data_IF_535210223669
#
_entry.id   IF_535210223669
#
_cell.length_a   1.000
_cell.length_b   1.000
_cell.length_c   1.000
_cell.angle_alpha   90.00
_cell.angle_beta   90.00
_cell.angle_gamma   90.00
#
_symmetry.space_group_name_H-M   'P 1'
#
loop_
_entity.id
_entity.type
_entity.pdbx_description
1 polymer ?
#
# COMPACT_ATOMS: atom_id res chain seq x y z
N UNK A 1 24.00 38.95 -64.34
CA UNK A 1 23.28 38.99 -62.72
C UNK A 1 23.10 37.45 -62.58
N UNK A 2 23.84 36.70 -61.48
CA UNK A 2 24.10 35.67 -61.18
C UNK A 2 24.39 35.20 -59.86
N UNK A 3 23.57 35.53 -59.44
CA UNK A 3 24.27 35.46 -57.74
C UNK A 3 22.65 35.05 -56.19
N UNK A 4 21.94 35.86 -57.04
CA UNK A 4 20.51 35.61 -56.16
C UNK A 4 19.85 34.07 -56.38
N UNK A 5 20.15 33.47 -56.75
CA UNK A 5 19.25 32.16 -56.45
C UNK A 5 20.24 31.51 -56.18
N UNK A 6 21.32 31.25 -54.95
CA UNK A 6 22.05 30.55 -54.43
C UNK A 6 21.79 30.51 -52.64
N UNK A 7 20.83 31.74 -52.27
CA UNK A 7 20.72 32.08 -51.03
C UNK A 7 19.66 31.39 -50.99
N UNK A 8 18.29 31.22 -51.42
CA UNK A 8 16.68 30.75 -51.05
C UNK A 8 17.27 28.95 -51.13
N UNK A 9 18.03 28.42 -51.81
CA UNK A 9 17.86 26.91 -51.89
C UNK A 9 18.87 26.41 -50.05
N UNK A 10 19.28 27.31 -49.56
CA UNK A 10 19.92 26.80 -48.62
C UNK A 10 19.47 26.45 -47.24
N UNK A 11 18.45 27.89 -47.16
CA UNK A 11 17.65 27.95 -46.14
C UNK A 11 16.48 26.85 -45.87
N UNK A 12 15.95 26.00 -47.40
CA UNK A 12 15.01 25.12 -47.25
C UNK A 12 15.69 23.95 -47.06
N UNK A 13 16.47 23.78 -46.64
CA UNK A 13 17.49 21.79 -46.76
C UNK A 13 17.94 22.11 -45.07
N UNK A 14 17.68 23.54 -44.19
CA UNK A 14 18.07 22.95 -42.63
C UNK A 14 16.76 22.83 -41.92
N UNK A 15 15.76 22.73 -42.51
CA UNK A 15 13.96 22.28 -42.05
C UNK A 15 13.90 20.90 -42.50
N UNK A 16 14.84 20.30 -43.35
CA UNK A 16 14.42 18.54 -42.87
C UNK A 16 15.74 18.07 -42.43
N UNK A 17 15.98 18.93 -41.65
CA UNK A 17 17.33 17.83 -40.55
C UNK A 17 16.07 16.74 -39.70
N UNK A 18 15.66 15.36 -40.74
CA UNK A 18 14.85 14.59 -39.69
C UNK A 18 14.83 14.65 -38.40
N UNK A 19 13.92 14.85 -37.72
CA UNK A 19 13.39 14.14 -36.79
C UNK A 19 13.19 12.94 -37.09
N UNK A 20 14.44 12.21 -36.93
CA UNK A 20 14.70 10.66 -37.19
C UNK A 20 13.98 10.14 -35.49
N UNK A 21 12.72 9.90 -35.59
CA UNK A 21 11.78 9.20 -34.17
C UNK A 21 13.35 8.24 -33.90
N UNK A 22 13.38 8.38 -32.45
CA UNK A 22 14.42 6.78 -32.53
C UNK A 22 13.48 5.72 -32.75
N UNK A 23 13.88 5.35 -34.37
CA UNK A 23 13.92 4.10 -34.38
C UNK A 23 13.89 2.85 -33.03
N UNK A 24 13.92 3.16 -32.02
CA UNK A 24 14.42 2.67 -30.69
C UNK A 24 13.37 3.06 -29.79
N UNK A 25 12.03 2.55 -30.43
CA UNK A 25 11.01 2.77 -29.56
C UNK A 25 11.39 2.24 -27.76
N UNK A 26 11.70 2.57 -26.78
CA UNK A 26 12.30 2.05 -25.71
C UNK A 26 11.96 0.69 -25.91
N UNK A 27 12.96 -0.30 -25.64
CA UNK A 27 12.80 -1.98 -25.73
C UNK A 27 12.29 -2.01 -24.32
N UNK A 28 10.71 -2.17 -24.32
CA UNK A 28 10.73 -3.17 -23.04
C UNK A 28 11.53 -4.21 -22.06
N UNK A 29 12.26 -3.46 -21.07
CA UNK A 29 13.43 -4.27 -20.75
C UNK A 29 13.10 -5.88 -20.44
N UNK A 30 11.24 -6.19 -20.81
CA UNK A 30 10.96 -7.24 -20.48
C UNK A 30 10.48 -8.28 -21.81
N UNK A 31 10.48 -7.55 -22.49
CA UNK A 31 10.34 -7.99 -24.09
C UNK A 31 8.58 -8.49 -24.13
N UNK A 32 7.97 -7.86 -23.43
CA UNK A 32 6.35 -8.36 -23.26
C UNK A 32 5.84 -7.66 -23.32
N UNK A 33 4.07 -7.66 -23.84
CA UNK A 33 2.85 -6.67 -24.29
C UNK A 33 2.73 -6.40 -22.85
N UNK A 34 2.41 -4.97 -22.35
CA UNK A 34 2.14 -4.12 -21.08
C UNK A 34 0.78 -4.57 -20.78
N UNK A 35 0.87 -4.74 -19.51
CA UNK A 35 -0.45 -5.26 -19.05
C UNK A 35 -0.96 -4.27 -17.79
N UNK A 36 -1.94 -4.66 -17.75
CA UNK A 36 -2.85 -3.11 -16.48
C UNK A 36 -3.49 -4.48 -15.79
N UNK A 37 -3.33 -4.37 -14.46
CA UNK A 37 -3.59 -5.13 -13.47
C UNK A 37 -4.55 -4.60 -12.23
N UNK A 38 -5.88 -4.63 -11.99
CA UNK A 38 -7.31 -3.91 -11.18
C UNK A 38 -6.96 -4.93 -9.87
N UNK A 39 -7.69 -4.58 -8.91
CA UNK A 39 -8.24 -4.89 -7.50
C UNK A 39 -9.59 -5.54 -8.02
N UNK A 40 -9.38 -6.73 -8.10
CA UNK A 40 -10.41 -7.44 -8.11
C UNK A 40 -11.55 -8.04 -6.85
N UNK A 41 -10.76 -8.24 -6.68
CA UNK A 41 -10.70 -9.02 -4.97
C UNK A 41 -11.65 -8.47 -4.13
N UNK A 42 -13.17 -8.85 -3.31
CA UNK A 42 -13.65 -7.87 -3.19
C UNK A 42 -13.06 -7.85 -1.46
N UNK A 43 -12.63 -8.26 -0.76
CA UNK A 43 -11.76 -8.46 -0.12
C UNK A 43 -10.75 -7.58 0.22
N UNK A 44 -10.29 -7.21 -0.81
CA UNK A 44 -9.15 -6.09 -1.11
C UNK A 44 -10.00 -5.20 -0.88
N UNK A 45 -10.97 -4.69 -1.44
CA UNK A 45 -11.64 -3.60 -2.33
C UNK A 45 -12.26 -3.27 -1.47
N UNK A 46 -12.59 -3.97 -0.11
CA UNK A 46 -13.02 -3.60 1.48
C UNK A 46 -11.41 -2.61 2.55
N UNK A 47 -10.38 -2.80 2.10
CA UNK A 47 -9.32 -2.68 2.72
C UNK A 47 -9.04 -1.21 2.08
N UNK A 48 -9.92 -0.76 1.13
CA UNK A 48 -10.06 0.58 0.49
C UNK A 48 -10.46 2.15 1.31
N UNK A 49 -9.23 2.31 2.63
CA UNK A 49 -10.50 3.08 3.43
C UNK A 49 -9.73 4.83 2.85
N UNK A 50 -10.60 5.53 2.47
CA UNK A 50 -10.49 6.92 2.41
C UNK A 50 -10.85 7.55 3.49
N UNK A 51 -9.96 9.25 3.39
CA UNK A 51 -10.20 10.33 4.34
C UNK A 51 -11.63 9.91 5.07
N UNK A 52 -12.03 10.66 6.26
CA UNK A 52 -12.57 10.49 6.81
C UNK A 52 -12.60 8.83 8.05
N UNK A 53 -12.00 7.75 7.21
CA UNK A 53 -12.19 6.71 8.10
C UNK A 53 -11.21 6.72 9.77
N UNK A 54 -11.54 6.14 10.74
CA UNK A 54 -11.12 6.11 11.75
C UNK A 54 -11.41 4.94 12.74
N UNK A 55 -9.98 4.68 13.25
CA UNK A 55 -10.14 3.62 14.57
C UNK A 55 -10.04 4.24 15.76
N UNK A 56 -10.52 4.00 16.81
CA UNK A 56 -10.35 4.07 17.90
C UNK A 56 -10.26 3.05 19.34
N UNK A 57 -8.86 2.96 19.74
CA UNK A 57 -8.80 2.15 20.60
C UNK A 57 -8.41 1.88 21.74
N UNK A 58 -8.70 0.86 23.04
CA UNK A 58 -8.20 1.07 24.35
C UNK A 58 -7.16 0.25 24.27
N UNK A 59 -6.01 0.51 25.28
CA UNK A 59 -4.50 0.14 25.56
C UNK A 59 -4.57 -0.20 27.02
N UNK A 60 -4.94 -1.67 27.04
CA UNK A 60 -5.44 -2.04 28.21
C UNK A 60 -4.30 -2.57 28.88
N UNK A 61 -3.19 -2.50 28.71
CA UNK A 61 -1.49 -2.57 29.61
C UNK A 61 -1.50 -1.20 30.09
N UNK A 62 -1.63 0.03 29.04
CA UNK A 62 -0.98 1.33 29.73
C UNK A 62 -2.47 1.93 30.60
N UNK A 63 -3.68 1.48 30.21
CA UNK A 63 -5.04 2.08 30.36
C UNK A 63 -5.27 3.08 29.71
N UNK A 64 -4.88 3.59 28.37
CA UNK A 64 -4.97 4.84 27.58
C UNK A 64 -6.38 4.29 26.56
N UNK A 65 -6.42 5.61 25.71
CA UNK A 65 -6.92 5.20 24.46
C UNK A 65 -6.28 6.30 23.37
N UNK A 66 -6.36 5.04 22.05
CA UNK A 66 -5.74 6.11 21.03
C UNK A 66 -6.98 5.62 20.00
N UNK A 67 -6.14 6.93 18.99
CA UNK A 67 -7.09 7.49 18.05
C UNK A 67 -6.38 7.61 17.01
N UNK A 68 -6.63 6.15 15.38
CA UNK A 68 -5.63 6.29 14.18
C UNK A 68 -7.06 6.87 12.84
N UNK A 69 -6.91 7.66 12.39
CA UNK A 69 -7.05 8.68 11.44
C UNK A 69 -6.12 8.46 9.98
N UNK A 70 -7.47 8.53 9.43
CA UNK A 70 -6.70 8.49 7.57
C UNK A 70 -6.63 10.02 7.11
N UNK A 71 -5.49 10.24 6.57
CA UNK A 71 -5.14 11.65 6.49
C UNK A 71 -5.13 12.14 5.31
N UNK A 72 -5.09 11.12 4.37
CA UNK A 72 -4.77 11.18 3.00
C UNK A 72 -5.12 9.92 2.41
N UNK A 73 -5.96 10.07 0.86
CA UNK A 73 -6.31 8.58 -0.02
C UNK A 73 -5.79 9.00 -1.43
N UNK A 74 -5.58 8.20 -1.62
CA UNK A 74 -5.21 8.40 -3.36
C UNK A 74 -5.69 7.41 -3.97
N UNK A 75 -5.85 7.27 -4.77
CA UNK A 75 -6.17 5.79 -6.13
C UNK A 75 -5.18 6.26 -7.56
N UNK A 76 -4.84 4.90 -8.01
CA UNK A 76 -4.14 5.94 -9.14
C UNK A 76 -3.73 4.61 -9.85
N UNK A 77 -2.83 4.03 -10.27
CA UNK A 77 -1.55 3.34 -10.72
C UNK A 77 -0.02 3.54 -10.68
N UNK A 78 0.30 2.30 -10.24
CA UNK A 78 1.79 1.91 -10.54
C UNK A 78 2.55 1.63 -11.43
N UNK A 79 3.27 2.06 -11.97
CA UNK A 79 4.59 1.40 -13.06
C UNK A 79 5.45 0.42 -13.11
N UNK A 80 5.70 -0.85 -12.96
CA UNK A 80 7.22 -1.67 -12.72
C UNK A 80 8.18 -0.84 -13.77
N UNK A 81 9.31 -1.66 -13.80
CA UNK A 81 10.69 -1.83 -14.72
C UNK A 81 9.76 -2.09 -16.28
N UNK A 82 8.84 -2.72 -16.28
CA UNK A 82 8.32 -3.60 -17.43
C UNK A 82 7.53 -3.05 -18.28
N UNK A 83 7.11 -1.92 -17.72
CA UNK A 83 5.35 -0.57 -18.26
C UNK A 83 4.60 -1.18 -17.47
N UNK A 84 4.57 -2.32 -17.32
CA UNK A 84 3.05 -2.91 -16.31
C UNK A 84 2.83 -1.83 -15.34
N UNK A 85 1.05 -1.80 -15.33
CA UNK A 85 0.52 -0.49 -14.41
C UNK A 85 -0.65 -1.47 -13.79
N UNK A 86 -0.15 -1.36 -12.62
CA UNK A 86 -0.93 -1.84 -10.94
C UNK A 86 -1.73 -0.70 -10.73
N UNK A 87 -3.13 -1.11 -10.46
CA UNK A 87 -4.24 0.00 -9.73
C UNK A 87 -3.52 -0.37 -8.19
N UNK A 88 -3.14 1.20 -7.53
CA UNK A 88 -3.19 1.02 -6.09
C UNK A 88 -4.13 1.76 -5.41
N UNK A 89 -4.42 1.81 -4.29
CA UNK A 89 -5.31 2.80 -3.53
C UNK A 89 -4.55 3.25 -2.56
N UNK A 90 -3.69 4.26 -2.34
CA UNK A 90 -2.61 4.67 -1.26
C UNK A 90 -3.50 5.50 -0.19
N UNK A 91 -3.30 4.98 1.22
CA UNK A 91 -3.93 6.09 2.29
C UNK A 91 -2.71 6.49 3.43
N UNK A 92 -2.52 7.70 3.98
CA UNK A 92 -1.80 7.56 5.62
C UNK A 92 -2.80 7.33 6.67
N UNK A 93 -2.13 7.08 7.96
CA UNK A 93 -2.48 7.35 9.14
C UNK A 93 -1.64 7.82 10.08
N UNK A 94 -2.52 8.87 10.64
CA UNK A 94 -1.70 9.43 12.11
C UNK A 94 -2.69 8.90 13.16
N UNK A 95 -1.53 8.47 14.08
CA UNK A 95 -2.63 8.21 15.64
C UNK A 95 -2.38 9.70 16.48
N UNK A 96 -3.44 9.62 16.89
CA UNK A 96 -3.43 10.87 18.44
C UNK A 96 -1.94 10.99 19.27
N UNK A 97 -1.23 9.79 19.57
CA UNK A 97 0.50 9.80 20.11
C UNK A 97 1.48 9.78 19.41
N UNK A 98 1.16 9.95 17.91
CA UNK A 98 2.53 9.79 17.39
C UNK A 98 2.58 11.04 16.08
N UNK A 99 3.72 11.40 15.92
CA UNK A 99 3.51 12.73 14.72
C UNK A 99 4.14 12.31 13.96
N UNK A 100 4.58 10.66 13.41
CA UNK A 100 4.48 10.15 12.40
C UNK A 100 3.33 9.36 11.80
N UNK A 101 3.42 10.05 10.25
CA UNK A 101 2.81 9.44 9.52
C UNK A 101 3.35 7.85 9.24
N UNK A 102 2.11 6.84 9.02
CA UNK A 102 2.42 5.62 8.14
C UNK A 102 1.62 5.33 7.02
N UNK A 103 2.27 5.40 6.08
CA UNK A 103 2.13 4.71 4.45
C UNK A 103 1.44 3.23 4.15
N UNK A 104 0.33 3.41 3.90
CA UNK A 104 -0.26 2.30 3.11
C UNK A 104 -0.44 2.46 2.22
N UNK A 105 -0.35 1.06 1.15
CA UNK A 105 -0.85 0.25 -0.02
C UNK A 105 -2.07 -0.60 -0.19
N UNK A 106 -2.98 -0.48 -1.05
CA UNK A 106 -3.42 -1.63 -1.44
C UNK A 106 -3.60 -1.90 -3.02
N UNK A 107 -3.01 -3.46 -2.96
CA UNK A 107 -2.84 -3.58 -4.52
C UNK A 107 -3.40 -5.39 -4.58
N UNK A 108 -3.54 -5.25 -5.85
CA UNK A 108 -3.64 -6.70 -6.23
C UNK A 108 -3.39 -8.03 -5.43
N UNK A 109 -2.38 -8.16 -4.58
CA UNK A 109 -1.60 -8.95 -3.89
C UNK A 109 -1.83 -8.64 -2.29
N UNK A 110 -2.32 -7.44 -2.22
CA UNK A 110 -2.70 -7.26 -0.10
C UNK A 110 -3.04 -5.72 -0.18
N UNK A 111 -2.87 -5.91 1.26
CA UNK A 111 -2.44 -4.56 1.91
C UNK A 111 -1.06 -4.47 2.46
N UNK A 112 -0.37 -3.24 1.91
CA UNK A 112 1.09 -3.46 2.80
C UNK A 112 1.46 -2.02 3.72
N UNK A 113 2.56 -1.62 4.38
CA UNK A 113 2.30 -1.05 5.27
C UNK A 113 3.96 -0.66 5.16
N UNK A 114 3.99 0.86 5.11
CA UNK A 114 5.27 1.72 5.17
C UNK A 114 5.36 1.53 3.55
N UNK A 115 4.53 1.36 2.58
CA UNK A 115 5.05 1.36 1.19
C UNK A 115 5.61 3.10 0.73
N UNK A 116 6.67 2.73 0.11
CA UNK A 116 7.48 3.84 -0.12
C UNK A 116 7.54 4.37 -1.77
N UNK A 117 6.26 3.82 -2.23
CA UNK A 117 6.17 4.69 -3.53
C UNK A 117 7.06 3.58 -5.12
N UNK A 118 7.48 2.53 -4.55
CA UNK A 118 8.13 1.39 -5.22
C UNK A 118 7.28 0.25 -5.64
N UNK A 119 6.98 -0.19 -6.53
CA UNK A 119 6.46 -1.85 -6.89
C UNK A 119 7.65 -2.74 -5.68
N UNK A 120 6.53 -3.31 -5.14
CA UNK A 120 6.67 -4.41 -3.78
C UNK A 120 7.75 -3.64 -2.73
N UNK A 121 7.02 -2.95 -2.79
CA UNK A 121 8.15 -2.14 -0.99
C UNK A 121 7.22 -2.27 -0.05
N UNK A 122 7.11 -1.83 1.36
CA UNK A 122 6.57 -2.21 2.19
C UNK A 122 6.45 -3.80 2.81
N UNK A 123 5.78 -3.65 4.02
CA UNK A 123 5.77 -5.11 4.72
C UNK A 123 4.35 -5.55 4.32
N UNK A 124 4.06 -6.53 4.17
CA UNK A 124 2.25 -7.05 3.71
C UNK A 124 1.80 -7.44 5.09
N UNK A 125 0.62 -6.49 5.27
CA UNK A 125 -0.10 -6.79 6.87
C UNK A 125 -1.61 -7.65 6.51
N UNK A 126 -1.98 -7.33 5.04
CA UNK A 126 -2.89 -8.35 4.68
C UNK A 126 -3.17 -9.00 3.24
N UNK A 127 -3.71 -10.10 3.34
CA UNK A 127 -3.74 -10.63 2.00
C UNK A 127 -5.21 -11.18 2.16
N UNK A 128 -5.79 -11.78 0.99
CA UNK A 128 -6.78 -11.86 0.48
C UNK A 128 -7.28 -13.11 1.25
N UNK A 129 -8.36 -13.04 2.13
CA UNK A 129 -8.74 -14.39 2.92
C UNK A 129 -8.97 -15.53 2.43
N UNK A 130 -9.29 -15.69 1.00
CA UNK A 130 -9.65 -16.79 0.12
C UNK A 130 -8.60 -16.95 -0.87
N UNK A 131 -7.56 -16.09 -1.20
CA UNK A 131 -6.44 -16.92 -1.71
C UNK A 131 -5.04 -17.12 -1.00
N UNK A 132 -4.74 -18.05 -1.79
CA UNK A 132 -3.35 -18.75 -0.89
C UNK A 132 -2.18 -18.01 -1.49
N UNK A 133 -1.88 -17.15 -1.08
CA UNK A 133 -0.77 -16.49 -1.57
C UNK A 133 0.80 -17.24 -0.77
N UNK A 134 1.73 -17.76 -2.04
CA UNK A 134 2.77 -18.18 -1.37
C UNK A 134 4.21 -17.58 -0.85
N UNK A 135 3.66 -16.50 -0.85
CA UNK A 135 5.23 -15.26 -0.40
C UNK A 135 6.05 -16.10 0.79
N UNK A 136 7.11 -16.12 0.71
CA UNK A 136 7.98 -16.64 1.15
C UNK A 136 8.47 -16.35 2.67
N UNK A 137 7.78 -15.01 3.14
CA UNK A 137 8.38 -13.95 4.03
C UNK A 137 7.74 -13.65 5.08
N UNK A 138 6.65 -14.03 5.23
CA UNK A 138 5.59 -13.04 6.07
C UNK A 138 4.92 -14.11 6.72
N UNK A 139 4.94 -14.35 8.15
CA UNK A 139 4.15 -15.04 9.01
C UNK A 139 2.41 -14.70 9.15
N UNK A 140 2.32 -14.99 8.12
CA UNK A 140 0.06 -14.41 8.47
C UNK A 140 -0.68 -15.72 8.60
N UNK A 141 -1.22 -15.59 9.82
CA UNK A 141 -1.87 -17.09 9.98
C UNK A 141 -3.55 -16.23 9.60
N UNK A 142 -4.55 -17.48 8.89
CA UNK A 142 -5.77 -17.19 8.88
C UNK A 142 -6.67 -17.73 9.60
N UNK A 143 -7.01 -17.10 10.18
CA UNK A 143 -8.26 -17.73 11.28
C UNK A 143 -9.80 -17.35 10.94
N UNK A 144 -10.39 -18.24 10.92
CA UNK A 144 -11.81 -18.43 10.54
C UNK A 144 -12.39 -17.57 11.31
N UNK A 145 -12.17 -17.12 12.62
CA UNK A 145 -12.86 -16.04 13.82
C UNK A 145 -11.80 -16.17 14.81
N UNK A 146 -12.40 -15.17 15.54
CA UNK A 146 -11.22 -14.46 16.75
C UNK A 146 -12.37 -13.77 17.68
N UNK A 147 -12.59 -14.04 18.95
CA UNK A 147 -13.01 -13.16 19.90
C UNK A 147 -12.22 -11.99 20.49
N UNK A 148 -12.32 -11.04 20.12
CA UNK A 148 -12.23 -9.47 20.69
C UNK A 148 -12.23 -8.40 21.63
N UNK A 149 -11.92 -8.82 22.48
CA UNK A 149 -13.04 -8.13 23.65
C UNK A 149 -14.29 -8.51 24.30
N UNK A 150 -15.21 -8.20 23.76
CA UNK A 150 -16.70 -8.59 23.89
C UNK A 150 -17.02 -8.88 22.20
N UNK A 151 -16.01 -8.94 21.09
CA UNK A 151 -17.14 -8.88 20.17
C UNK A 151 -16.22 -9.84 19.16
N UNK A 152 -17.09 -10.61 18.46
CA UNK A 152 -16.71 -11.92 17.34
C UNK A 152 -16.71 -11.25 16.06
N UNK A 153 -15.10 -11.56 15.55
CA UNK A 153 -14.85 -11.32 14.39
C UNK A 153 -14.42 -12.73 13.48
N UNK A 154 -15.63 -12.48 12.35
CA UNK A 154 -15.25 -13.68 11.16
C UNK A 154 -13.80 -13.22 10.47
N UNK A 155 -13.19 -14.00 9.92
CA UNK A 155 -12.04 -14.05 8.59
C UNK A 155 -10.63 -12.82 9.29
N UNK A 156 -10.66 -13.41 10.40
CA UNK A 156 -9.09 -12.48 10.34
C UNK A 156 -7.94 -12.46 10.38
N UNK A 157 -6.64 -12.17 9.84
CA UNK A 157 -5.70 -12.38 9.81
C UNK A 157 -5.02 -12.07 11.13
N UNK A 158 -3.94 -12.50 11.67
CA UNK A 158 -2.69 -12.60 12.59
C UNK A 158 -1.50 -12.43 11.51
N UNK A 159 -1.17 -11.68 11.72
CA UNK A 159 -0.03 -10.62 11.13
C UNK A 159 1.33 -10.41 12.36
N UNK A 160 2.79 -11.08 11.71
CA UNK A 160 3.60 -10.37 12.85
C UNK A 160 4.47 -10.03 12.31
N UNK A 161 5.13 -9.11 12.70
CA UNK A 161 5.96 -8.16 12.15
C UNK A 161 7.46 -8.45 13.55
N UNK A 162 8.03 -8.80 13.24
CA UNK A 162 9.78 -9.36 14.29
C UNK A 162 10.33 -7.50 14.75
N UNK A 163 10.64 -7.05 13.58
CA UNK A 163 11.26 -5.91 13.89
C UNK A 163 10.66 -4.52 13.07
N UNK A 164 9.14 -4.14 13.86
CA UNK A 164 8.55 -2.82 13.59
C UNK A 164 8.86 -1.57 13.53
N UNK A 165 9.36 -0.66 12.88
CA UNK A 165 9.82 0.22 12.72
C UNK A 165 9.27 1.36 13.28
N UNK A 166 7.59 1.41 12.72
CA UNK A 166 7.04 2.32 13.42
C UNK A 166 6.68 2.55 14.89
N UNK A 167 7.25 1.27 15.43
CA UNK A 167 7.04 0.84 16.78
C UNK A 167 8.17 0.95 16.74
N UNK A 168 9.23 1.51 17.06
CA UNK A 168 10.69 1.76 17.56
C UNK A 168 11.67 0.32 17.54
N UNK A 169 11.18 -0.55 16.29
CA UNK A 169 11.79 -1.63 16.52
C UNK A 169 11.27 -2.93 16.98
N UNK A 170 10.36 -2.80 17.42
CA UNK A 170 9.42 -3.58 18.63
C UNK A 170 8.74 -4.46 17.83
N UNK A 171 8.93 -5.63 18.31
CA UNK A 171 7.56 -6.89 17.71
C UNK A 171 6.37 -6.35 18.02
N UNK A 172 5.62 -6.39 16.78
CA UNK A 172 4.54 -5.85 16.21
C UNK A 172 3.23 -7.38 15.88
N UNK A 173 2.14 -7.75 16.55
CA UNK A 173 0.97 -8.71 15.72
C UNK A 173 -0.44 -7.66 15.93
N UNK A 174 -0.72 -7.96 14.40
CA UNK A 174 -1.94 -7.27 14.07
C UNK A 174 -2.71 -8.15 13.65
N UNK A 175 -4.21 -8.17 14.13
CA UNK A 175 -5.35 -8.85 13.75
C UNK A 175 -6.02 -7.65 12.93
N UNK A 176 -6.45 -8.11 11.71
CA UNK A 176 -6.64 -7.76 10.50
C UNK A 176 -8.10 -7.90 10.14
N UNK A 177 -8.99 -7.63 9.42
CA UNK A 177 -9.83 -7.92 8.45
C UNK A 177 -10.49 -7.34 7.36
N UNK A 178 -10.98 -7.19 6.62
CA UNK A 178 -11.65 -6.68 5.55
C UNK A 178 -12.65 -5.73 5.99
N UNK A 179 -13.62 -6.26 7.02
CA UNK A 179 -15.12 -5.70 7.12
C UNK A 179 -14.34 -4.27 8.33
N UNK A 180 -13.27 -4.36 8.96
CA UNK A 180 -13.28 -3.80 9.90
C UNK A 180 -12.08 -3.10 10.27
N UNK A 181 -11.09 -3.74 9.25
CA UNK A 181 -9.76 -3.40 9.64
C UNK A 181 -9.36 -3.50 10.52
N UNK A 182 -8.39 -2.45 11.49
CA UNK A 182 -7.38 -3.25 12.42
C UNK A 182 -8.55 -3.66 13.93
N UNK A 183 -8.47 -4.49 13.81
CA UNK A 183 -9.28 -5.17 15.00
C UNK A 183 -7.94 -5.03 16.19
N UNK A 184 -7.05 -5.67 16.59
CA UNK A 184 -6.40 -5.37 17.58
C UNK A 184 -5.12 -5.19 17.40
N UNK A 185 -3.75 -4.64 18.25
CA UNK A 185 -2.63 -4.83 17.84
C UNK A 185 -1.79 -4.53 19.06
N UNK A 186 -1.19 -5.78 19.12
CA UNK A 186 0.13 -5.95 20.15
C UNK A 186 1.49 -5.57 19.63
N UNK A 187 2.05 -5.33 20.63
CA UNK A 187 3.45 -4.48 20.92
C UNK A 187 3.87 -4.96 21.77
N UNK A 188 5.49 -5.84 21.32
CA UNK A 188 6.23 -6.49 22.79
C UNK A 188 7.43 -5.69 22.72
N UNK A 189 8.14 -5.51 23.55
CA UNK A 189 9.47 -4.92 23.78
C UNK A 189 10.20 -5.83 24.50
N UNK A 190 11.35 -6.82 23.71
CA UNK A 190 12.15 -7.91 24.66
C UNK A 190 11.22 -9.08 25.04
N UNK A 191 10.17 -9.64 23.88
CA UNK A 191 9.11 -10.43 24.47
C UNK A 191 8.26 -10.25 25.82
N UNK A 192 8.13 -8.92 26.43
CA UNK A 192 7.11 -8.35 27.05
C UNK A 192 6.09 -7.49 26.80
N UNK A 193 4.87 -8.11 26.85
CA UNK A 193 4.00 -7.09 26.38
C UNK A 193 3.91 -5.66 26.96
N UNK A 194 3.85 -4.53 25.70
CA UNK A 194 4.19 -3.44 26.29
C UNK A 194 3.10 -2.26 26.39
N UNK A 195 1.99 -3.00 25.03
CA UNK A 195 0.60 -2.12 24.91
C UNK A 195 -0.22 -3.53 24.00
N UNK A 196 -1.37 -2.99 24.21
CA UNK A 196 -2.49 -4.28 23.80
C UNK A 196 -3.52 -3.25 23.27
N UNK A 197 -3.17 -2.83 22.12
CA UNK A 197 -4.67 -1.61 21.22
C UNK A 197 -5.96 -2.60 20.95
N UNK A 198 -7.13 -2.42 21.82
CA UNK A 198 -8.01 -3.16 20.92
C UNK A 198 -9.10 -2.17 21.04
N UNK A 199 -9.71 -2.77 19.33
CA UNK A 199 -10.35 -1.96 18.54
C UNK A 199 -11.67 -1.77 19.77
N UNK A 200 -12.26 -0.46 19.79
CA UNK A 200 -13.27 0.10 20.44
C UNK A 200 -14.52 0.41 19.67
N UNK A 201 -13.96 1.38 18.59
CA UNK A 201 -14.70 2.28 17.65
C UNK A 201 -14.30 2.21 16.90
N UNK A 202 -14.96 2.14 15.13
CA UNK A 202 -14.74 2.54 14.51
C UNK A 202 -15.74 3.28 13.41
N UNK A 203 -15.12 4.25 12.42
CA UNK A 203 -15.75 4.86 11.17
C UNK A 203 -15.03 4.25 9.87
N UNK A 204 -16.05 4.01 9.44
CA UNK A 204 -15.39 3.33 7.74
C UNK A 204 -15.46 4.18 6.24
N UNK A 205 -14.98 4.86 5.88
CA UNK A 205 -15.38 5.30 4.55
C UNK A 205 -14.38 4.26 3.43
N UNK A 206 -15.39 3.42 2.23
CA UNK A 206 -14.67 3.34 1.71
C UNK A 206 -14.98 4.14 -0.16
#
# INVERSE_FOLDING_TARGET
MRHILYIGLILLLTLFSCNKEDDNPGHNPCAGDETTSHINSTDLQNCKYKTNSYWVYVDSVNNSFDSVSIESFEQGFIEDICGNSYEIHSFKTISSYSTESTDYVVVAGGLFKDFDGTPNSGTQIYDDFDVTTSMTNYQIEKLDSLLVYDQYYKRVLRVEIENDHTENNDKSIYFINSEFGFLRHDIYSDNILTSNKILMRKNIER
#
